data_IF_182470037097
#
_entry.id   IF_182470037097
#
_cell.length_a   1.000
_cell.length_b   1.000
_cell.length_c   1.000
_cell.angle_alpha   90.00
_cell.angle_beta   90.00
_cell.angle_gamma   90.00
#
_symmetry.space_group_name_H-M   'P 1'
#
loop_
_entity.id
_entity.type
_entity.pdbx_description
1 polymer ?
#
# COMPACT_ATOMS: atom_id res chain seq x y z
N UNK A 1 -15.95 -3.44 -3.11
CA UNK A 1 -15.32 -2.39 -4.02
C UNK A 1 -15.08 -1.40 -4.02
N UNK A 2 -15.60 -0.65 -4.77
CA UNK A 2 -16.04 1.30 -4.68
C UNK A 2 -15.36 1.61 -3.16
N UNK A 3 -16.10 1.56 -1.85
CA UNK A 3 -15.55 2.29 -0.57
C UNK A 3 -14.18 2.37 -0.94
N UNK A 4 -13.65 0.72 -1.11
CA UNK A 4 -12.67 0.51 -0.45
C UNK A 4 -11.50 1.19 -2.00
N UNK A 5 -12.03 1.30 -2.73
CA UNK A 5 -11.18 2.05 -4.08
C UNK A 5 -10.84 3.61 -3.58
N UNK A 6 -12.01 4.37 -3.14
CA UNK A 6 -12.43 5.57 -2.53
C UNK A 6 -11.67 6.06 -1.38
N UNK A 7 -11.13 4.67 -0.49
CA UNK A 7 -10.62 5.18 0.31
C UNK A 7 -8.57 5.13 -0.18
N UNK A 8 -8.76 4.33 -0.64
CA UNK A 8 -6.97 4.35 -1.25
C UNK A 8 -7.06 5.69 -2.11
N UNK A 9 -7.80 6.12 -2.65
CA UNK A 9 -8.00 7.39 -3.46
C UNK A 9 -7.31 8.53 -1.92
N UNK A 10 -8.49 8.49 -1.30
CA UNK A 10 -8.16 9.78 -0.24
C UNK A 10 -7.04 9.87 0.62
N UNK A 11 -6.08 8.36 0.73
CA UNK A 11 -5.01 8.06 1.31
C UNK A 11 -4.17 8.98 0.36
N UNK A 12 -4.10 8.52 -1.17
CA UNK A 12 -3.64 9.20 -2.11
C UNK A 12 -3.22 10.57 -2.43
N UNK A 13 -4.65 11.58 -2.33
CA UNK A 13 -4.48 12.80 -1.62
C UNK A 13 -4.31 13.15 -0.51
N UNK A 14 -4.43 12.65 0.11
CA UNK A 14 -3.51 12.98 1.76
C UNK A 14 -1.93 12.81 1.67
N UNK A 15 -1.54 11.69 1.03
CA UNK A 15 0.08 11.79 0.96
C UNK A 15 0.53 12.50 0.36
N UNK A 16 0.13 13.18 -0.99
CA UNK A 16 0.32 14.32 -1.72
C UNK A 16 0.27 15.43 -1.25
N UNK A 17 -0.51 15.64 -0.31
CA UNK A 17 -0.09 17.39 0.33
C UNK A 17 1.02 17.18 1.35
N UNK A 18 1.44 16.01 1.62
CA UNK A 18 2.84 15.59 2.62
C UNK A 18 3.66 15.41 1.65
N UNK A 19 4.14 15.36 0.81
CA UNK A 19 5.54 15.14 0.11
C UNK A 19 7.05 15.79 0.53
N UNK A 20 7.57 14.98 0.77
CA UNK A 20 9.33 15.10 0.56
C UNK A 20 9.62 15.98 -0.35
N UNK A 21 10.48 17.46 -0.05
CA UNK A 21 11.35 18.48 -0.34
C UNK A 21 12.44 17.90 -1.55
N UNK A 22 12.65 16.97 -1.17
CA UNK A 22 13.91 16.62 -1.69
C UNK A 22 13.95 14.48 -1.78
N UNK A 23 13.67 14.03 -2.81
CA UNK A 23 13.85 13.01 -3.21
C UNK A 23 15.24 12.22 -3.67
N UNK A 24 15.70 11.28 -2.97
CA UNK A 24 16.92 10.57 -3.44
C UNK A 24 16.78 9.97 -4.79
N UNK A 25 17.18 9.42 -5.68
CA UNK A 25 16.84 8.98 -6.82
C UNK A 25 16.75 7.35 -6.29
N UNK A 26 17.17 6.89 -5.33
CA UNK A 26 16.52 5.42 -4.90
C UNK A 26 15.30 5.56 -4.77
N UNK A 27 14.60 6.76 -3.57
CA UNK A 27 13.57 6.44 -3.36
C UNK A 27 12.43 6.82 -4.48
N UNK A 28 13.01 7.56 -5.05
CA UNK A 28 12.12 7.26 -6.61
C UNK A 28 12.20 6.14 -7.81
N UNK A 29 13.17 5.45 -7.85
CA UNK A 29 13.53 4.15 -8.02
C UNK A 29 12.62 2.87 -7.63
N UNK A 30 12.43 2.88 -6.05
CA UNK A 30 11.74 2.06 -5.30
C UNK A 30 10.15 2.51 -5.53
N UNK A 31 9.77 3.85 -6.09
CA UNK A 31 8.60 4.24 -6.27
C UNK A 31 7.68 3.65 -7.47
N UNK A 32 8.78 3.74 -8.37
CA UNK A 32 8.56 3.43 -9.67
C UNK A 32 8.06 1.89 -9.48
N UNK A 33 9.02 0.87 -8.94
CA UNK A 33 9.17 -0.36 -9.02
C UNK A 33 8.05 -1.15 -8.34
N UNK A 34 7.62 -0.08 -7.12
CA UNK A 34 6.17 -0.34 -6.35
C UNK A 34 5.38 -0.07 -6.99
N UNK A 35 5.10 0.83 -7.72
CA UNK A 35 3.68 1.09 -8.89
C UNK A 35 3.66 0.29 -9.90
N UNK A 36 4.73 -0.70 -10.41
CA UNK A 36 4.51 -1.33 -11.68
C UNK A 36 4.57 -2.88 -10.82
N UNK A 37 5.20 -3.29 -10.02
CA UNK A 37 5.43 -4.66 -9.53
C UNK A 37 3.86 -4.98 -8.64
N UNK A 38 3.03 -3.84 -8.13
CA UNK A 38 1.75 -4.52 -7.39
C UNK A 38 0.71 -4.56 -8.33
N UNK A 39 0.12 -4.10 -9.49
CA UNK A 39 -0.36 -4.24 -10.73
C UNK A 39 -0.39 -5.42 -11.40
N UNK A 40 1.41 -5.51 -11.56
CA UNK A 40 1.52 -6.91 -11.86
C UNK A 40 1.47 -7.94 -11.45
N UNK A 41 2.07 -8.06 -10.37
CA UNK A 41 2.19 -9.37 -9.52
C UNK A 41 0.60 -9.58 -9.43
N UNK A 42 -0.20 -9.22 -9.29
CA UNK A 42 -1.66 -8.96 -9.12
C UNK A 42 -2.21 -9.72 -9.98
N UNK A 43 -2.17 -9.23 -11.07
CA UNK A 43 -3.09 -9.98 -12.43
C UNK A 43 -1.98 -11.39 -12.78
N UNK A 44 -1.07 -11.51 -12.15
CA UNK A 44 -0.45 -12.55 -12.46
C UNK A 44 -0.74 -13.67 -11.43
N UNK A 45 -1.13 -13.48 -10.41
CA UNK A 45 -1.81 -14.05 -9.60
C UNK A 45 -3.13 -14.36 -9.65
N UNK A 46 -4.04 -14.02 -10.33
CA UNK A 46 -5.69 -13.37 -10.24
C UNK A 46 -6.16 -13.52 -11.71
N UNK A 47 -5.45 -13.58 -12.54
CA UNK A 47 -5.82 -12.95 -14.36
C UNK A 47 -6.95 -12.45 -14.61
N UNK A 48 -7.35 -11.74 -13.51
CA UNK A 48 -8.48 -10.62 -13.47
C UNK A 48 -8.27 -9.52 -13.69
N UNK A 49 -8.11 -8.69 -15.02
CA UNK A 49 -8.20 -7.18 -14.96
C UNK A 49 -8.72 -6.67 -13.88
N UNK A 50 -10.01 -6.79 -13.77
CA UNK A 50 -10.73 -5.85 -12.31
C UNK A 50 -9.75 -5.81 -10.85
N UNK A 51 -9.11 -7.48 -10.56
CA UNK A 51 -8.45 -7.04 -9.59
C UNK A 51 -6.81 -6.05 -9.80
N UNK A 52 -6.22 -6.44 -11.57
CA UNK A 52 -5.08 -5.36 -11.85
C UNK A 52 -5.35 -3.91 -11.80
N UNK A 53 -6.85 -3.75 -12.19
CA UNK A 53 -7.20 -2.22 -12.22
C UNK A 53 -6.95 -1.69 -10.15
N UNK A 54 -7.63 -2.33 -9.88
CA UNK A 54 -7.69 -2.14 -8.05
C UNK A 54 -6.52 -2.33 -7.40
N UNK A 55 -5.42 -3.09 -7.67
CA UNK A 55 -4.23 -2.76 -7.60
C UNK A 55 -3.07 -1.75 -8.00
N UNK A 56 -4.13 -1.32 -9.24
CA UNK A 56 -3.16 -0.04 -9.25
C UNK A 56 -3.54 0.69 -8.25
N UNK A 57 -4.46 1.31 -7.91
CA UNK A 57 -5.08 2.39 -6.92
C UNK A 57 -4.49 1.60 -5.53
N UNK A 58 -4.14 0.22 -5.45
CA UNK A 58 -3.15 0.27 -4.09
C UNK A 58 -2.02 0.55 -4.08
N UNK A 59 -1.31 0.25 -5.40
CA UNK A 59 -0.15 0.63 -5.40
C UNK A 59 0.26 2.21 -5.89
N UNK A 60 -0.53 2.78 -6.30
CA UNK A 60 -0.33 4.02 -6.09
C UNK A 60 -0.69 4.65 -5.06
N UNK A 61 -1.72 4.45 -3.86
CA UNK A 61 -1.45 4.55 -2.37
C UNK A 61 -0.17 4.27 -1.76
N UNK A 62 0.30 3.29 -1.99
CA UNK A 62 1.57 2.47 -0.76
C UNK A 62 2.77 3.89 -1.50
N UNK A 63 2.77 4.05 -3.25
CA UNK A 63 3.87 5.00 -3.73
C UNK A 63 3.68 6.02 -2.68
N UNK A 64 2.39 6.60 -2.72
CA UNK A 64 2.15 8.19 -2.03
C UNK A 64 2.77 7.92 -0.82
N UNK A 65 2.17 6.71 0.13
CA UNK A 65 3.17 6.67 1.09
C UNK A 65 4.20 6.76 1.35
N UNK A 66 4.94 6.22 -0.01
CA UNK A 66 6.59 6.01 0.13
C UNK A 66 7.10 7.19 -0.19
N UNK A 67 6.60 8.49 -0.85
CA UNK A 67 7.24 9.58 -1.16
C UNK A 67 6.56 10.84 -0.33
N UNK A 68 5.68 10.19 1.23
CA UNK A 68 5.24 11.39 1.59
C UNK A 68 6.66 11.31 2.73
N UNK A 69 6.30 12.67 3.41
CA UNK A 69 6.98 13.22 4.38
C UNK A 69 6.92 12.24 5.86
N UNK A 70 5.97 11.54 5.89
CA UNK A 70 6.15 10.65 7.11
C UNK A 70 6.85 9.05 7.20
N UNK A 71 7.34 8.73 8.33
CA UNK A 71 7.95 7.69 8.49
C UNK A 71 8.12 6.74 7.63
N UNK A 72 9.19 6.15 7.17
CA UNK A 72 9.07 5.31 6.10
C UNK A 72 8.91 3.55 7.07
N UNK A 73 10.05 3.60 7.58
CA UNK A 73 9.68 2.34 8.66
C UNK A 73 8.38 2.27 9.78
N UNK A 74 7.57 3.12 9.39
CA UNK A 74 6.11 3.00 10.07
C UNK A 74 5.10 3.03 8.95
N UNK A 75 4.96 4.45 8.03
CA UNK A 75 3.98 4.50 7.28
C UNK A 75 4.33 3.66 5.95
N UNK A 76 5.29 3.50 5.71
CA UNK A 76 6.34 3.21 4.00
C UNK A 76 5.67 1.37 4.29
N UNK A 77 6.50 1.19 5.38
CA UNK A 77 6.14 -0.42 6.03
C UNK A 77 5.13 -0.97 5.78
N UNK A 78 3.90 -0.05 6.94
CA UNK A 78 2.23 -0.51 7.06
C UNK A 78 2.07 -0.65 5.86
N UNK A 79 1.76 0.53 4.85
CA UNK A 79 1.71 0.33 3.28
C UNK A 79 2.14 -0.66 3.03
N UNK A 80 3.24 -1.18 2.57
CA UNK A 80 3.58 -2.67 2.21
C UNK A 80 2.72 -3.86 2.67
N UNK A 81 2.56 -3.75 3.82
CA UNK A 81 1.85 -4.57 4.92
C UNK A 81 0.53 -5.31 4.19
N UNK A 82 0.03 -3.44 3.98
CA UNK A 82 -1.14 -3.80 3.52
C UNK A 82 -1.04 -3.96 1.98
N UNK A 83 -0.35 -3.78 1.01
CA UNK A 83 -0.57 -4.53 0.22
C UNK A 83 0.12 -5.76 -0.17
N UNK A 84 0.03 -6.41 0.90
CA UNK A 84 0.29 -8.07 1.20
C UNK A 84 -0.74 -8.17 0.98
N UNK A 85 -1.11 -8.20 2.53
CA UNK A 85 -2.82 -8.32 2.68
C UNK A 85 -3.99 -8.55 1.70
N UNK A 86 -3.80 -7.12 0.83
CA UNK A 86 -4.45 -7.44 -0.26
C UNK A 86 -4.47 -8.52 -1.46
N UNK A 87 -2.75 -8.44 -1.74
CA UNK A 87 -2.53 -9.23 -2.67
C UNK A 87 -2.71 -11.06 -2.06
N UNK A 88 -2.61 -11.38 -1.20
CA UNK A 88 -3.24 -12.49 -0.31
C UNK A 88 -4.65 -12.87 -0.44
N UNK A 89 -5.57 -11.83 -0.35
CA UNK A 89 -6.81 -12.07 -0.69
C UNK A 89 -7.10 -12.01 -2.15
N UNK A 90 -6.11 -11.68 -3.08
CA UNK A 90 -6.33 -12.17 -4.62
C UNK A 90 -6.19 -13.59 -4.89
N UNK A 91 -5.28 -14.15 -4.37
CA UNK A 91 -4.99 -15.42 -4.29
C UNK A 91 -6.55 -16.19 -4.16
N UNK A 92 -7.31 -15.98 -3.83
CA UNK A 92 -8.12 -16.84 -3.14
C UNK A 92 -9.45 -16.36 -4.36
N UNK A 93 -9.12 -15.33 -5.05
CA UNK A 93 -9.90 -15.06 -6.36
C UNK A 93 -9.66 -15.52 -7.72
N UNK A 94 -8.18 -16.15 -7.97
CA UNK A 94 -7.36 -16.40 -8.76
C UNK A 94 -7.42 -17.77 -9.21
N UNK A 95 -6.67 -18.05 -10.45
CA UNK A 95 -6.12 -20.10 -10.65
C UNK A 95 -5.25 -20.54 -9.63
N UNK A 96 -4.70 -19.74 -8.79
CA UNK A 96 -3.28 -20.20 -8.47
C UNK A 96 -4.14 -19.46 -6.41
N UNK A 97 -3.90 -20.45 -5.94
CA UNK A 97 -3.91 -20.60 -4.37
C UNK A 97 -3.00 -20.77 -3.74
N UNK A 98 -2.34 -20.01 -2.64
CA UNK A 98 -1.68 -19.47 -1.85
C UNK A 98 -1.97 -20.08 -0.36
N UNK A 99 -2.75 -20.74 -0.07
CA UNK A 99 -3.14 -21.75 0.89
C UNK A 99 -1.53 -22.32 1.33
N UNK A 100 -1.90 -22.33 2.92
CA UNK A 100 -2.49 -21.84 3.76
C UNK A 100 -2.24 -20.37 4.28
N UNK A 101 -1.29 -19.41 3.59
CA UNK A 101 -0.79 -18.47 3.64
C UNK A 101 -1.97 -17.26 3.76
N UNK A 102 -2.57 -16.97 3.13
CA UNK A 102 -4.00 -16.62 3.12
C UNK A 102 -4.81 -16.58 5.10
N UNK A 103 -4.84 -17.65 5.07
CA UNK A 103 -6.00 -17.73 6.49
C UNK A 103 -4.76 -17.17 7.40
N UNK A 104 -3.61 -17.43 7.46
CA UNK A 104 -3.02 -17.01 8.54
C UNK A 104 -2.09 -15.63 8.25
N UNK A 105 -2.10 -14.85 7.14
CA UNK A 105 -1.31 -13.47 6.85
C UNK A 105 -2.19 -12.74 6.39
N UNK A 106 -3.52 -12.59 6.31
CA UNK A 106 -4.41 -11.58 5.98
C UNK A 106 -4.45 -10.92 6.59
N UNK A 107 -5.00 -11.48 8.15
CA UNK A 107 -5.92 -10.10 9.22
C UNK A 107 -3.97 -9.30 9.96
N UNK A 108 -2.84 -10.45 10.48
CA UNK A 108 -2.18 -9.80 11.03
C UNK A 108 -1.32 -8.68 10.14
N UNK A 109 -1.34 -9.04 8.90
CA UNK A 109 -0.31 -8.23 8.07
C UNK A 109 -1.22 -6.78 8.26
N UNK A 110 -2.63 -6.67 7.38
CA UNK A 110 -3.80 -6.02 7.56
C UNK A 110 -3.92 -5.02 8.75
N UNK A 111 -4.06 -5.87 9.55
CA UNK A 111 -4.38 -5.14 11.25
C UNK A 111 -2.73 -4.40 11.95
N UNK A 112 -1.41 -4.64 11.54
CA UNK A 112 -0.32 -4.36 12.05
C UNK A 112 -0.26 -2.96 10.79
N UNK A 113 -0.16 -3.08 9.37
CA UNK A 113 -0.12 -1.99 8.31
C UNK A 113 -1.06 -0.99 8.88
N UNK A 114 -2.29 -1.50 9.32
CA UNK A 114 -3.01 -0.10 9.10
C UNK A 114 -2.71 0.40 11.09
N UNK A 115 -1.97 -0.23 11.95
CA UNK A 115 -1.48 0.39 13.13
C UNK A 115 -0.18 0.72 12.49
N UNK A 116 0.69 0.92 11.82
CA UNK A 116 1.68 1.69 11.42
C UNK A 116 1.67 2.90 10.91
N UNK A 117 0.69 2.41 9.66
CA UNK A 117 0.56 3.48 9.27
C UNK A 117 -0.68 4.97 10.15
N UNK A 118 -1.35 4.71 11.10
CA UNK A 118 -2.03 5.71 11.88
C UNK A 118 -1.02 5.74 12.66
N UNK A 119 -0.24 5.20 13.34
CA UNK A 119 0.48 5.90 14.86
C UNK A 119 1.37 6.48 13.80
N UNK A 120 2.33 6.31 12.48
CA UNK A 120 3.07 7.17 12.26
C UNK A 120 3.14 8.70 11.60
N UNK A 121 1.92 8.58 11.16
CA UNK A 121 1.04 9.79 10.83
C UNK A 121 0.88 10.51 11.80
N UNK A 122 -0.12 10.21 12.87
CA UNK A 122 -0.43 11.23 13.88
C UNK A 122 0.71 11.20 15.09
N UNK A 123 1.96 10.52 14.81
CA UNK A 123 3.17 11.35 15.65
C UNK A 123 4.16 12.15 14.84
N UNK A 124 3.73 12.21 13.26
CA UNK A 124 4.39 13.10 12.73
C UNK A 124 4.13 14.44 13.22
N UNK A 125 2.76 14.35 12.57
CA UNK A 125 1.73 15.83 12.44
C UNK A 125 1.44 16.26 13.89
N UNK A 126 1.77 15.45 14.93
CA UNK A 126 1.86 16.10 16.41
C UNK A 126 3.04 16.88 16.47
N UNK A 127 4.38 16.59 15.63
CA UNK A 127 6.02 17.45 15.72
C UNK A 127 5.55 18.16 15.02
N UNK A 128 4.69 18.40 13.90
CA UNK A 128 4.64 19.53 13.13
C UNK A 128 3.94 20.80 13.61
N UNK A 129 3.52 20.21 15.01
CA UNK A 129 2.21 20.87 15.78
C UNK A 129 2.60 21.61 16.70
N UNK A 130 4.15 21.47 17.00
CA UNK A 130 5.18 21.84 18.19
C UNK A 130 5.80 22.94 17.47
#
# INVERSE_FOLDING_TARGET
GGAFAASHVAAILFYRRNLRPEMSTVTSWAAVLLFLAVPIASWLLSRDWAVALYATTLGGMAVAAWLSLFPRWRVGLGALLFVVSDWLIFSRLGPVDLAPLPDLLIWPTYYVGQMLIATGVVQTLRRFRR
#
